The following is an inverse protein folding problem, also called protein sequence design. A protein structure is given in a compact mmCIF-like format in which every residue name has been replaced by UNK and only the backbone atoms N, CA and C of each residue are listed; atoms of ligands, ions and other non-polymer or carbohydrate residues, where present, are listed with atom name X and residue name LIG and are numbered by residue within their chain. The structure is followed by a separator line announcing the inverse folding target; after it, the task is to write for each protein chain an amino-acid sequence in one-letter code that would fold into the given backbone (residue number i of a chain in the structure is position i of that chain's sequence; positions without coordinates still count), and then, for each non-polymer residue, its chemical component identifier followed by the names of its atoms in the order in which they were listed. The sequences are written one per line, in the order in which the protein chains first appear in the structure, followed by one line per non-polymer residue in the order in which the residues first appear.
data_IF_981653291961
#
_entry.id   IF_981653291961
#
_cell.length_a   1.000
_cell.length_b   1.000
_cell.length_c   1.000
_cell.angle_alpha   90.00
_cell.angle_beta   90.00
_cell.angle_gamma   90.00
#
_symmetry.space_group_name_H-M   'P 1'
#
loop_
_entity.id
_entity.type
_entity.pdbx_description
1 polymer ?
2 polymer ?
3 polymer ?
4 water ?
#
# COMPACT_ATOMS: atom_id res chain seq x y z
N UNK A 1 -17.24 0.21 -5.71
CA UNK A 1 -18.01 -0.26 -6.86
C UNK A 1 -17.25 -0.02 -8.15
N UNK A 2 -16.66 -1.08 -8.68
CA UNK A 2 -15.79 -0.99 -9.85
C UNK A 2 -16.56 -0.54 -11.08
N UNK A 3 -15.92 0.17 -12.01
CA UNK A 3 -16.64 0.64 -13.19
C UNK A 3 -16.83 -0.49 -14.18
N UNK A 4 -18.03 -0.59 -14.74
CA UNK A 4 -18.26 -1.60 -15.77
C UNK A 4 -17.42 -1.33 -17.01
N UNK A 5 -17.21 -0.06 -17.35
CA UNK A 5 -16.47 0.25 -18.56
C UNK A 5 -15.00 -0.07 -18.35
N UNK A 6 -14.42 -0.83 -19.30
CA UNK A 6 -12.99 -1.12 -19.23
C UNK A 6 -12.41 -1.16 -20.63
N UNK A 7 -11.51 -0.24 -20.93
CA UNK A 7 -11.12 0.03 -22.32
C UNK A 7 -9.93 -0.79 -22.78
N UNK A 8 -9.87 -0.96 -24.11
CA UNK A 8 -8.78 -1.67 -24.75
C UNK A 8 -7.71 -0.69 -25.17
N UNK A 9 -6.50 -0.87 -24.66
CA UNK A 9 -5.40 -0.05 -25.14
C UNK A 9 -5.10 -0.41 -26.60
N UNK B 1 12.11 -1.92 -18.90
CA UNK B 1 11.38 -2.30 -17.71
C UNK B 1 11.94 -1.59 -16.47
N UNK B 2 11.07 -1.25 -15.52
CA UNK B 2 11.50 -0.75 -14.22
C UNK B 2 11.76 -1.94 -13.32
N UNK B 3 12.92 -1.98 -12.66
CA UNK B 3 13.11 -2.91 -11.56
C UNK B 3 13.52 -2.14 -10.32
N UNK B 4 12.85 -2.42 -9.22
CA UNK B 4 13.07 -1.73 -7.97
C UNK B 4 13.40 -2.73 -6.89
N UNK B 5 14.43 -2.42 -6.09
CA UNK B 5 14.68 -3.43 -5.07
C UNK B 5 13.84 -3.14 -3.81
N UNK B 6 13.31 -4.19 -3.18
CA UNK B 6 12.35 -3.98 -2.10
C UNK B 6 13.00 -3.47 -0.81
N UNK B 7 12.29 -2.56 -0.14
CA UNK B 7 12.62 -2.20 1.24
C UNK B 7 11.97 -3.20 2.19
N UNK B 8 12.66 -3.52 3.26
CA UNK B 8 12.30 -4.62 4.15
C UNK B 8 12.33 -4.12 5.58
N UNK B 9 11.27 -4.42 6.35
CA UNK B 9 11.18 -4.04 7.75
C UNK B 9 10.57 -5.19 8.52
N UNK B 10 11.22 -5.57 9.63
CA UNK B 10 10.68 -6.56 10.57
C UNK B 10 10.33 -5.86 11.88
N UNK B 11 9.19 -6.23 12.42
CA UNK B 11 8.70 -5.60 13.63
C UNK B 11 7.56 -6.44 14.15
N UNK B 12 7.17 -6.16 15.38
CA UNK B 12 6.03 -6.82 15.99
C UNK B 12 4.84 -5.87 16.00
N UNK B 13 3.63 -6.45 15.93
CA UNK B 13 2.44 -5.61 15.89
C UNK B 13 2.37 -4.73 17.13
N UNK B 14 2.40 -5.35 18.32
CA UNK B 14 2.46 -4.78 19.65
C UNK B 14 3.89 -4.88 20.18
N UNK B 15 4.21 -4.11 21.22
CA UNK B 15 5.59 -4.14 21.75
C UNK B 15 5.92 -5.48 22.38
N UNK B 16 7.17 -5.90 22.19
CA UNK B 16 7.58 -7.24 22.58
C UNK B 16 7.63 -7.37 24.09
N UNK B 17 6.86 -8.32 24.63
CA UNK B 17 6.88 -8.67 26.04
C UNK B 17 6.85 -10.18 26.16
N UNK B 18 7.99 -10.77 26.54
CA UNK B 18 8.17 -12.20 26.44
C UNK B 18 7.02 -12.94 27.12
N UNK B 19 6.65 -14.08 26.54
CA UNK B 19 5.50 -14.82 27.00
C UNK B 19 4.16 -14.25 26.62
N UNK B 20 4.11 -13.08 25.98
CA UNK B 20 2.85 -12.51 25.53
C UNK B 20 2.66 -12.80 24.05
N UNK B 21 1.47 -13.31 23.71
CA UNK B 21 1.09 -13.47 22.32
C UNK B 21 1.27 -12.17 21.56
N UNK B 22 1.76 -12.30 20.33
CA UNK B 22 1.96 -11.16 19.46
C UNK B 22 1.99 -11.67 18.01
N UNK B 23 2.27 -10.74 17.08
CA UNK B 23 2.31 -10.98 15.65
C UNK B 23 3.62 -10.44 15.11
N UNK B 24 4.33 -11.28 14.37
CA UNK B 24 5.60 -10.90 13.75
C UNK B 24 5.32 -10.42 12.34
N UNK B 25 5.78 -9.21 12.02
CA UNK B 25 5.45 -8.56 10.76
C UNK B 25 6.70 -8.41 9.92
N UNK B 26 6.57 -8.72 8.61
CA UNK B 26 7.58 -8.43 7.61
C UNK B 26 6.89 -7.63 6.52
N UNK B 27 7.17 -6.33 6.48
CA UNK B 27 6.64 -5.42 5.48
C UNK B 27 7.67 -5.23 4.39
N UNK B 28 7.31 -5.57 3.16
CA UNK B 28 8.18 -5.33 2.01
C UNK B 28 7.44 -4.42 1.02
N UNK B 29 8.18 -3.48 0.44
CA UNK B 29 7.53 -2.38 -0.26
C UNK B 29 8.51 -1.80 -1.27
N UNK B 30 7.97 -0.98 -2.16
CA UNK B 30 8.75 -0.28 -3.16
C UNK B 30 9.47 -1.16 -4.16
N UNK B 31 8.95 -2.34 -4.45
CA UNK B 31 9.62 -3.22 -5.40
C UNK B 31 8.80 -3.37 -6.67
N UNK B 32 9.47 -3.86 -7.70
CA UNK B 32 8.92 -4.13 -9.03
C UNK B 32 9.93 -5.00 -9.79
N UNK B 33 9.51 -6.04 -10.51
CA UNK B 33 8.17 -6.58 -10.75
C UNK B 33 7.61 -7.28 -9.52
N UNK B 34 6.41 -7.88 -9.61
CA UNK B 34 5.64 -8.24 -8.42
C UNK B 34 5.95 -9.61 -7.87
N UNK B 35 6.61 -10.48 -8.65
CA UNK B 35 7.09 -11.75 -8.14
C UNK B 35 8.04 -11.53 -6.99
N UNK B 36 7.75 -12.17 -5.87
CA UNK B 36 8.60 -12.08 -4.69
C UNK B 36 8.28 -13.26 -3.81
N UNK B 37 9.32 -13.85 -3.21
CA UNK B 37 9.16 -14.87 -2.19
C UNK B 37 9.63 -14.30 -0.85
N UNK B 38 8.77 -14.43 0.17
CA UNK B 38 9.05 -13.93 1.52
C UNK B 38 8.89 -15.06 2.53
N UNK B 39 9.91 -15.27 3.36
CA UNK B 39 9.89 -16.27 4.41
C UNK B 39 10.15 -15.62 5.76
N UNK B 40 9.62 -16.25 6.81
CA UNK B 40 9.82 -15.80 8.18
C UNK B 40 10.48 -16.93 8.95
N UNK B 41 11.49 -16.61 9.76
CA UNK B 41 12.28 -17.64 10.40
C UNK B 41 12.20 -17.56 11.93
N UNK B 42 12.17 -18.73 12.56
CA UNK B 42 12.41 -18.89 13.99
C UNK B 42 13.76 -19.57 14.12
N UNK B 43 14.74 -18.84 14.65
CA UNK B 43 16.10 -19.36 14.83
C UNK B 43 16.64 -20.01 13.57
N UNK B 44 16.55 -19.28 12.46
CA UNK B 44 17.06 -19.73 11.19
C UNK B 44 16.14 -20.66 10.43
N UNK B 45 15.04 -21.12 11.05
CA UNK B 45 14.16 -22.11 10.45
C UNK B 45 12.88 -21.48 9.93
N UNK B 46 12.49 -21.86 8.72
CA UNK B 46 11.26 -21.36 8.15
C UNK B 46 10.06 -21.68 9.03
N UNK B 47 9.22 -20.67 9.25
CA UNK B 47 7.95 -20.82 9.94
C UNK B 47 6.89 -21.25 8.93
N UNK B 48 6.24 -22.37 9.19
CA UNK B 48 4.99 -22.67 8.52
C UNK B 48 3.86 -21.88 9.18
N UNK B 49 2.78 -21.67 8.45
CA UNK B 49 1.71 -20.76 8.88
C UNK B 49 2.29 -19.36 8.85
N UNK B 50 2.13 -18.75 7.70
CA UNK B 50 2.48 -17.39 7.39
C UNK B 50 1.39 -16.89 6.48
N UNK B 51 0.94 -15.67 6.68
CA UNK B 51 -0.04 -15.14 5.74
C UNK B 51 0.47 -13.81 5.20
N UNK B 52 -0.22 -13.31 4.18
CA UNK B 52 0.18 -12.04 3.61
C UNK B 52 -1.04 -11.24 3.15
N UNK B 53 -0.86 -9.92 3.11
CA UNK B 53 -1.90 -9.04 2.61
C UNK B 53 -2.08 -9.25 1.11
N UNK B 54 -3.09 -8.58 0.55
CA UNK B 54 -3.36 -8.64 -0.88
C UNK B 54 -2.48 -7.69 -1.64
N UNK B 55 -2.01 -8.12 -2.80
CA UNK B 55 -1.02 -7.39 -3.55
C UNK B 55 -1.57 -6.04 -3.97
N UNK B 56 -0.92 -4.97 -3.50
CA UNK B 56 -1.32 -3.63 -3.85
C UNK B 56 -0.06 -2.82 -4.16
N UNK B 57 -0.23 -1.55 -4.52
CA UNK B 57 0.90 -0.74 -4.92
C UNK B 57 0.64 0.74 -4.64
N UNK B 58 1.72 1.53 -4.68
CA UNK B 58 1.74 2.91 -4.20
C UNK B 58 1.62 3.89 -5.35
N UNK B 59 1.86 5.17 -5.05
CA UNK B 59 1.65 6.23 -6.03
C UNK B 59 2.66 6.18 -7.17
N UNK B 60 3.84 5.58 -6.94
CA UNK B 60 4.83 5.46 -8.00
C UNK B 60 4.82 4.09 -8.70
N UNK B 61 3.75 3.31 -8.51
CA UNK B 61 3.45 2.01 -9.13
C UNK B 61 4.16 0.83 -8.46
N UNK B 62 5.10 1.04 -7.52
CA UNK B 62 5.78 -0.08 -6.89
C UNK B 62 4.85 -0.82 -5.93
N UNK B 63 5.10 -2.12 -5.73
CA UNK B 63 4.22 -2.97 -4.92
C UNK B 63 4.65 -3.01 -3.46
N UNK B 64 3.71 -3.38 -2.59
CA UNK B 64 4.02 -3.70 -1.20
C UNK B 64 3.17 -4.87 -0.73
N UNK B 65 3.70 -5.59 0.25
CA UNK B 65 3.03 -6.75 0.83
C UNK B 65 3.42 -6.86 2.29
N UNK B 66 2.50 -7.35 3.11
CA UNK B 66 2.74 -7.56 4.53
C UNK B 66 2.65 -9.05 4.82
N UNK B 67 3.76 -9.65 5.27
CA UNK B 67 3.76 -11.03 5.69
C UNK B 67 3.81 -11.09 7.20
N UNK B 68 3.10 -12.07 7.79
CA UNK B 68 2.97 -12.09 9.25
C UNK B 68 2.56 -13.45 9.76
N UNK B 69 2.95 -13.75 11.00
CA UNK B 69 2.54 -14.94 11.72
C UNK B 69 2.38 -14.62 13.20
N UNK B 70 1.51 -15.37 13.87
CA UNK B 70 1.41 -15.29 15.32
C UNK B 70 2.69 -15.81 15.94
N UNK B 71 3.12 -15.18 17.04
CA UNK B 71 4.20 -15.74 17.84
C UNK B 71 4.18 -15.11 19.22
N UNK B 72 4.88 -15.75 20.13
CA UNK B 72 5.10 -15.24 21.49
C UNK B 72 6.59 -15.09 21.67
N UNK B 73 7.11 -13.87 21.79
CA UNK B 73 8.57 -13.69 21.85
C UNK B 73 9.14 -14.20 23.16
N UNK B 74 10.42 -14.55 23.13
CA UNK B 74 11.09 -15.13 24.28
C UNK B 74 12.45 -14.49 24.44
N UNK B 75 12.94 -14.46 25.68
CA UNK B 75 14.29 -13.98 25.93
C UNK B 75 15.30 -14.84 25.17
N UNK B 76 14.80 -15.82 24.43
CA UNK B 76 15.58 -16.93 23.87
C UNK B 76 15.53 -16.95 22.35
N UNK B 77 14.34 -17.13 21.79
CA UNK B 77 14.18 -17.28 20.35
C UNK B 77 14.48 -15.97 19.65
N UNK B 78 15.20 -16.05 18.54
CA UNK B 78 15.42 -14.90 17.67
C UNK B 78 14.75 -15.14 16.33
N UNK B 79 14.40 -14.04 15.65
CA UNK B 79 13.62 -14.12 14.43
C UNK B 79 14.22 -13.25 13.35
N UNK B 80 13.81 -13.54 12.11
CA UNK B 80 14.36 -12.90 10.93
C UNK B 80 13.42 -13.09 9.75
N UNK B 81 13.54 -12.21 8.75
CA UNK B 81 12.68 -12.23 7.58
C UNK B 81 13.56 -12.36 6.35
N UNK B 82 13.28 -13.36 5.52
CA UNK B 82 14.14 -13.65 4.38
C UNK B 82 13.33 -13.50 3.11
N UNK B 83 13.94 -12.85 2.12
CA UNK B 83 13.23 -12.25 1.00
C UNK B 83 14.05 -12.48 -0.24
N UNK B 84 13.39 -12.76 -1.35
CA UNK B 84 14.07 -13.00 -2.61
C UNK B 84 13.28 -12.31 -3.73
N UNK B 85 14.01 -11.76 -4.71
CA UNK B 85 13.42 -10.91 -5.74
C UNK B 85 14.43 -10.78 -6.87
N UNK B 86 13.92 -10.50 -8.08
CA UNK B 86 14.78 -10.56 -9.26
C UNK B 86 15.95 -9.60 -9.12
N UNK B 87 15.75 -8.47 -8.45
CA UNK B 87 16.81 -7.47 -8.31
C UNK B 87 17.88 -7.87 -7.30
N UNK B 88 17.80 -9.05 -6.69
CA UNK B 88 18.74 -9.44 -5.64
C UNK B 88 19.66 -10.54 -6.15
N UNK B 89 20.97 -10.33 -5.95
CA UNK B 89 21.93 -11.40 -6.25
C UNK B 89 21.67 -12.61 -5.39
N UNK B 90 21.49 -12.39 -4.09
CA UNK B 90 21.24 -13.42 -3.10
C UNK B 90 20.00 -13.04 -2.30
N UNK B 91 19.36 -14.02 -1.68
CA UNK B 91 18.26 -13.69 -0.75
C UNK B 91 18.73 -12.79 0.38
N UNK B 92 17.91 -11.80 0.71
CA UNK B 92 18.24 -10.88 1.78
C UNK B 92 17.52 -11.30 3.06
N UNK B 93 18.26 -11.33 4.17
CA UNK B 93 17.73 -11.58 5.50
C UNK B 93 17.91 -10.32 6.32
N UNK B 94 16.89 -9.93 7.06
CA UNK B 94 17.04 -8.87 8.04
C UNK B 94 16.40 -9.38 9.32
N UNK B 95 17.06 -9.16 10.44
CA UNK B 95 16.66 -9.84 11.66
C UNK B 95 15.68 -8.97 12.43
N UNK B 96 14.99 -9.59 13.39
CA UNK B 96 14.08 -8.82 14.23
C UNK B 96 14.85 -8.08 15.30
N UNK B 97 14.64 -6.76 15.37
CA UNK B 97 15.23 -5.92 16.42
C UNK B 97 14.12 -5.52 17.38
N UNK B 98 13.92 -6.36 18.39
CA UNK B 98 12.92 -6.06 19.41
C UNK B 98 13.19 -4.72 20.07
N UNK B 99 14.46 -4.46 20.40
CA UNK B 99 14.88 -3.29 21.15
C UNK B 99 15.41 -2.19 20.26
N UNK B 100 14.88 -2.09 19.04
CA UNK B 100 15.21 -0.99 18.15
C UNK B 100 14.30 0.18 18.49
N UNK C 1 -11.56 14.53 8.36
CA UNK C 1 -11.05 15.24 7.21
C UNK C 1 -11.75 14.77 5.95
N UNK C 2 -11.03 14.78 4.83
CA UNK C 2 -11.60 14.33 3.58
C UNK C 2 -11.67 12.80 3.55
N UNK C 3 -12.16 12.27 2.43
CA UNK C 3 -12.31 10.84 2.27
C UNK C 3 -12.12 10.47 0.81
N UNK C 4 -11.83 9.19 0.59
CA UNK C 4 -11.62 8.72 -0.77
C UNK C 4 -12.00 7.24 -0.89
N UNK C 5 -12.35 6.87 -2.12
CA UNK C 5 -12.34 5.50 -2.58
C UNK C 5 -11.21 5.35 -3.58
N UNK C 6 -10.34 4.35 -3.39
CA UNK C 6 -9.21 4.10 -4.28
C UNK C 6 -9.16 2.62 -4.64
N UNK C 7 -8.96 2.32 -5.93
CA UNK C 7 -8.88 0.96 -6.47
C UNK C 7 -7.52 0.72 -7.10
N UNK C 8 -7.05 -0.53 -7.07
CA UNK C 8 -5.73 -0.87 -7.59
C UNK C 8 -5.79 -2.21 -8.31
N UNK C 9 -5.59 -2.20 -9.63
CA UNK C 9 -5.58 -3.41 -10.45
C UNK C 9 -4.16 -3.76 -10.88
N UNK C 10 -3.78 -5.03 -10.75
CA UNK C 10 -2.53 -5.55 -11.30
C UNK C 10 -2.80 -6.79 -12.14
N UNK C 11 -2.29 -6.79 -13.37
CA UNK C 11 -2.31 -7.98 -14.21
C UNK C 11 -0.87 -8.33 -14.58
N UNK C 12 -0.49 -9.57 -14.31
CA UNK C 12 0.85 -10.09 -14.57
C UNK C 12 0.70 -11.31 -15.46
N UNK C 13 1.44 -11.33 -16.56
CA UNK C 13 1.40 -12.50 -17.43
C UNK C 13 2.52 -13.47 -17.10
N UNK C 14 2.28 -14.76 -17.38
CA UNK C 14 3.27 -15.81 -17.17
C UNK C 14 3.25 -16.70 -18.40
N UNK C 15 3.96 -16.31 -19.47
CA UNK C 15 3.93 -17.08 -20.72
C UNK C 15 4.44 -18.51 -20.53
N UNK C 16 3.88 -19.41 -21.33
CA UNK C 16 4.10 -20.83 -21.12
C UNK C 16 3.18 -21.41 -20.06
N UNK C 17 3.00 -20.71 -18.94
CA UNK C 17 2.26 -21.23 -17.79
C UNK C 17 0.80 -20.78 -17.73
N UNK C 18 0.12 -20.72 -18.87
CA UNK C 18 -1.28 -20.38 -18.84
C UNK C 18 -1.60 -18.89 -18.89
N UNK C 19 -2.70 -18.50 -18.26
CA UNK C 19 -3.24 -17.16 -18.42
C UNK C 19 -2.71 -16.25 -17.32
N UNK C 20 -2.88 -14.92 -17.48
CA UNK C 20 -2.34 -13.98 -16.50
C UNK C 20 -3.07 -14.01 -15.16
N UNK C 21 -2.35 -13.64 -14.11
CA UNK C 21 -2.96 -13.40 -12.81
C UNK C 21 -3.43 -11.95 -12.73
N UNK C 22 -4.61 -11.75 -12.16
CA UNK C 22 -5.21 -10.43 -12.09
C UNK C 22 -5.71 -10.22 -10.67
N UNK C 23 -5.24 -9.16 -10.01
CA UNK C 23 -5.66 -8.87 -8.64
C UNK C 23 -6.26 -7.47 -8.61
N UNK C 24 -7.41 -7.33 -7.94
CA UNK C 24 -8.02 -6.05 -7.60
C UNK C 24 -8.00 -5.88 -6.10
N UNK C 25 -7.62 -4.70 -5.64
CA UNK C 25 -7.76 -4.32 -4.24
C UNK C 25 -8.42 -2.95 -4.15
N UNK C 26 -9.28 -2.78 -3.15
CA UNK C 26 -10.00 -1.52 -2.97
C UNK C 26 -9.94 -0.98 -1.56
N UNK C 27 -9.76 0.34 -1.46
CA UNK C 27 -9.65 1.04 -0.18
C UNK C 27 -10.67 2.17 -0.08
N UNK C 28 -11.21 2.37 1.12
CA UNK C 28 -11.81 3.65 1.52
C UNK C 28 -10.89 4.26 2.58
N UNK C 29 -10.46 5.51 2.33
CA UNK C 29 -9.39 6.08 3.13
C UNK C 29 -8.25 5.09 3.23
N UNK C 30 -7.95 4.62 4.44
CA UNK C 30 -6.81 3.75 4.69
C UNK C 30 -7.27 2.38 5.17
N UNK C 31 -8.49 1.98 4.82
CA UNK C 31 -8.98 0.65 5.15
C UNK C 31 -9.41 -0.07 3.87
N UNK C 32 -8.85 -1.26 3.67
CA UNK C 32 -9.22 -2.07 2.53
C UNK C 32 -10.56 -2.72 2.80
N UNK C 33 -11.43 -2.72 1.78
CA UNK C 33 -12.77 -3.28 1.95
C UNK C 33 -13.15 -4.41 0.99
N UNK C 34 -12.59 -4.45 -0.24
CA UNK C 34 -12.88 -5.52 -1.20
C UNK C 34 -11.58 -5.97 -1.84
N UNK C 35 -11.63 -7.17 -2.45
CA UNK C 35 -10.51 -7.76 -3.17
C UNK C 35 -11.06 -8.69 -4.24
N UNK C 36 -10.31 -8.78 -5.34
CA UNK C 36 -10.55 -9.79 -6.36
C UNK C 36 -9.23 -10.42 -6.75
N UNK C 37 -9.17 -11.75 -6.69
CA UNK C 37 -7.98 -12.49 -7.06
C UNK C 37 -8.40 -13.60 -8.01
N UNK C 38 -7.87 -13.55 -9.24
CA UNK C 38 -8.26 -14.50 -10.27
C UNK C 38 -7.65 -15.89 -10.08
N UNK C 39 -6.66 -16.07 -9.19
CA UNK C 39 -6.09 -17.39 -8.95
C UNK C 39 -7.03 -18.22 -8.08
N UNK C 40 -8.16 -18.60 -8.67
CA UNK C 40 -9.11 -19.48 -8.00
C UNK C 40 -9.86 -20.28 -9.05
N UNK C 41 -10.32 -21.48 -8.67
CA UNK C 41 -11.11 -22.28 -9.60
C UNK C 41 -12.40 -21.59 -9.94
N UNK C 42 -12.83 -20.62 -9.12
CA UNK C 42 -14.03 -19.83 -9.35
C UNK C 42 -13.92 -18.50 -8.60
N UNK C 43 -13.09 -17.58 -9.08
CA UNK C 43 -12.84 -16.35 -8.33
C UNK C 43 -14.09 -15.49 -8.14
N UNK C 44 -14.19 -14.92 -6.95
CA UNK C 44 -15.26 -14.00 -6.59
C UNK C 44 -14.67 -12.74 -5.97
N UNK C 45 -15.28 -11.59 -6.28
CA UNK C 45 -15.08 -10.39 -5.48
C UNK C 45 -15.47 -10.66 -4.04
N UNK C 46 -14.62 -10.33 -3.09
CA UNK C 46 -14.88 -10.69 -1.71
C UNK C 46 -14.67 -9.49 -0.79
N UNK C 47 -15.44 -9.45 0.29
CA UNK C 47 -15.24 -8.41 1.28
C UNK C 47 -13.93 -8.61 2.04
N UNK C 48 -13.36 -7.48 2.48
CA UNK C 48 -12.20 -7.46 3.35
C UNK C 48 -12.38 -6.49 4.52
N UNK C 49 -13.53 -5.84 4.63
CA UNK C 49 -13.94 -5.03 5.76
C UNK C 49 -15.32 -5.50 6.24
N UNK C 50 -15.49 -5.76 7.54
CA UNK C 50 -16.76 -6.38 7.98
C UNK C 50 -18.02 -5.58 7.64
N UNK C 51 -17.98 -4.25 7.69
CA UNK C 51 -19.18 -3.48 7.37
C UNK C 51 -19.69 -3.77 5.98
N UNK C 52 -18.84 -4.32 5.11
CA UNK C 52 -19.22 -4.70 3.76
C UNK C 52 -20.18 -5.88 3.72
N UNK C 53 -20.40 -6.55 4.85
CA UNK C 53 -21.45 -7.54 4.89
C UNK C 53 -22.85 -6.98 4.78
N UNK C 54 -22.99 -5.66 4.72
CA UNK C 54 -24.31 -5.08 4.63
C UNK C 54 -24.80 -4.97 3.20
N UNK C 55 -23.91 -5.09 2.21
CA UNK C 55 -24.36 -4.98 0.83
C UNK C 55 -25.33 -6.12 0.52
N UNK C 56 -26.31 -5.82 -0.32
CA UNK C 56 -27.25 -6.81 -0.79
C UNK C 56 -26.54 -7.83 -1.68
N UNK C 57 -26.92 -9.10 -1.61
CA UNK C 57 -26.15 -10.16 -2.30
C UNK C 57 -25.91 -9.94 -3.79
N UNK C 58 -26.84 -9.30 -4.51
CA UNK C 58 -26.62 -9.04 -5.92
C UNK C 58 -25.32 -8.31 -6.16
N UNK C 59 -24.84 -7.59 -5.15
CA UNK C 59 -23.63 -6.79 -5.31
C UNK C 59 -22.44 -7.69 -5.64
N UNK C 60 -22.20 -8.71 -4.82
CA UNK C 60 -21.05 -9.57 -5.02
C UNK C 60 -21.09 -10.25 -6.39
N UNK C 61 -22.28 -10.65 -6.85
CA UNK C 61 -22.36 -11.21 -8.20
C UNK C 61 -21.99 -10.18 -9.25
N UNK C 62 -22.62 -9.00 -9.20
CA UNK C 62 -22.35 -7.97 -10.21
C UNK C 62 -20.88 -7.58 -10.21
N UNK C 63 -20.27 -7.48 -9.03
CA UNK C 63 -18.88 -7.06 -8.96
C UNK C 63 -17.97 -8.15 -9.50
N UNK C 64 -18.25 -9.41 -9.14
CA UNK C 64 -17.48 -10.53 -9.68
C UNK C 64 -17.52 -10.57 -11.21
N UNK C 65 -18.68 -10.26 -11.80
CA UNK C 65 -18.75 -10.28 -13.26
C UNK C 65 -17.91 -9.18 -13.88
N UNK C 66 -17.91 -7.98 -13.30
CA UNK C 66 -17.14 -6.90 -13.91
C UNK C 66 -15.65 -7.19 -13.82
N UNK C 67 -15.22 -7.78 -12.70
CA UNK C 67 -13.81 -8.11 -12.52
C UNK C 67 -13.32 -9.09 -13.58
N UNK C 68 -14.02 -10.23 -13.74
CA UNK C 68 -13.66 -11.17 -14.79
C UNK C 68 -13.62 -10.49 -16.15
N UNK C 69 -14.59 -9.62 -16.43
CA UNK C 69 -14.59 -9.00 -17.75
C UNK C 69 -13.43 -8.02 -17.88
N UNK C 70 -13.06 -7.38 -16.78
CA UNK C 70 -11.89 -6.51 -16.79
C UNK C 70 -10.62 -7.33 -16.97
N UNK C 71 -10.48 -8.39 -16.17
CA UNK C 71 -9.36 -9.32 -16.30
C UNK C 71 -9.17 -9.74 -17.74
N UNK C 72 -10.26 -9.97 -18.46
CA UNK C 72 -10.15 -10.33 -19.86
C UNK C 72 -9.57 -9.19 -20.70
N UNK C 73 -10.00 -7.94 -20.48
CA UNK C 73 -9.47 -6.90 -21.34
C UNK C 73 -8.00 -6.63 -21.01
N UNK C 74 -7.57 -6.95 -19.79
CA UNK C 74 -6.16 -6.80 -19.46
C UNK C 74 -5.29 -7.85 -20.13
N UNK C 75 -5.81 -9.09 -20.30
CA UNK C 75 -5.14 -10.03 -21.19
C UNK C 75 -4.95 -9.41 -22.55
N UNK C 76 -6.02 -8.93 -23.16
CA UNK C 76 -5.92 -8.28 -24.47
C UNK C 76 -4.86 -7.19 -24.43
N UNK C 77 -4.93 -6.34 -23.40
CA UNK C 77 -4.07 -5.17 -23.31
C UNK C 77 -2.59 -5.55 -23.23
N UNK C 78 -2.25 -6.51 -22.36
CA UNK C 78 -0.89 -7.04 -22.32
C UNK C 78 -0.44 -7.51 -23.70
N UNK C 79 -1.27 -8.31 -24.38
CA UNK C 79 -0.87 -8.78 -25.69
C UNK C 79 -0.69 -7.62 -26.65
N UNK C 80 -1.60 -6.65 -26.58
CA UNK C 80 -1.45 -5.44 -27.37
C UNK C 80 -0.12 -4.73 -27.06
N UNK C 81 0.29 -4.70 -25.79
CA UNK C 81 1.53 -4.00 -25.44
C UNK C 81 2.74 -4.61 -26.12
N UNK C 82 2.72 -5.91 -26.38
CA UNK C 82 3.83 -6.52 -27.09
C UNK C 82 3.95 -5.97 -28.50
N UNK C 83 2.82 -5.77 -29.17
CA UNK C 83 2.85 -5.15 -30.49
C UNK C 83 3.36 -3.71 -30.39
N UNK C 84 2.75 -2.91 -29.52
CA UNK C 84 3.19 -1.53 -29.42
C UNK C 84 4.68 -1.42 -29.15
N UNK C 85 5.25 -2.34 -28.38
CA UNK C 85 6.63 -2.21 -27.91
C UNK C 85 7.56 -3.20 -28.57
N UNK C 86 7.06 -3.99 -29.54
CA UNK C 86 7.91 -4.85 -30.35
C UNK C 86 8.74 -5.78 -29.47
N UNK C 87 8.08 -6.33 -28.46
CA UNK C 87 8.66 -7.25 -27.52
C UNK C 87 8.35 -8.68 -27.93
N UNK C 88 9.09 -9.61 -27.35
CA UNK C 88 8.92 -11.01 -27.68
C UNK C 88 7.90 -11.66 -26.74
N UNK C 89 7.39 -12.83 -27.15
CA UNK C 89 6.36 -13.52 -26.38
C UNK C 89 6.91 -14.25 -25.18
N UNK C 90 8.20 -14.07 -24.92
CA UNK C 90 8.91 -14.91 -23.98
C UNK C 90 8.66 -14.50 -22.52
N UNK C 91 8.79 -13.21 -22.21
CA UNK C 91 8.86 -12.81 -20.82
C UNK C 91 7.52 -12.48 -20.18
N UNK C 92 7.55 -12.40 -18.86
CA UNK C 92 6.43 -11.93 -18.07
C UNK C 92 6.41 -10.41 -17.97
N UNK C 93 5.22 -9.82 -18.12
CA UNK C 93 5.04 -8.38 -18.07
C UNK C 93 3.89 -8.00 -17.15
N UNK C 94 3.86 -6.71 -16.76
CA UNK C 94 2.88 -6.14 -15.85
C UNK C 94 2.09 -5.02 -16.51
N UNK C 95 0.79 -4.92 -16.16
CA UNK C 95 -0.07 -3.83 -16.59
C UNK C 95 -0.91 -3.43 -15.39
N UNK C 96 -1.01 -2.14 -15.11
CA UNK C 96 -1.69 -1.68 -13.89
C UNK C 96 -2.55 -0.45 -14.17
N UNK C 97 -3.65 -0.32 -13.40
CA UNK C 97 -4.34 0.95 -13.21
C UNK C 97 -4.49 1.24 -11.73
N UNK C 98 -4.74 2.52 -11.47
CA UNK C 98 -5.18 2.99 -10.18
C UNK C 98 -6.05 4.21 -10.47
N UNK C 99 -7.17 4.30 -9.75
CA UNK C 99 -8.12 5.38 -9.97
C UNK C 99 -8.92 5.56 -8.69
N UNK C 100 -9.68 6.63 -8.65
CA UNK C 100 -10.43 6.94 -7.45
C UNK C 100 -10.99 8.34 -7.48
N UNK C 101 -11.66 8.68 -6.37
CA UNK C 101 -12.33 9.97 -6.25
C UNK C 101 -12.28 10.42 -4.79
N UNK C 102 -12.22 11.74 -4.60
CA UNK C 102 -12.09 12.35 -3.29
C UNK C 102 -13.32 13.19 -2.96
N UNK C 103 -13.58 13.34 -1.67
CA UNK C 103 -14.81 13.93 -1.16
C UNK C 103 -14.45 14.66 0.14
N UNK C 104 -15.02 15.85 0.34
CA UNK C 104 -14.78 16.57 1.59
C UNK C 104 -15.51 15.89 2.75
N UNK C 105 -15.21 16.34 3.96
CA UNK C 105 -15.94 15.82 5.10
C UNK C 105 -17.45 16.01 4.93
N UNK C 106 -17.85 17.15 4.35
CA UNK C 106 -19.26 17.39 4.10
C UNK C 106 -19.84 16.45 3.05
N UNK C 107 -18.99 15.81 2.27
CA UNK C 107 -19.42 14.87 1.27
C UNK C 107 -19.44 15.37 -0.17
N UNK C 108 -18.62 16.36 -0.51
CA UNK C 108 -18.66 17.00 -1.82
C UNK C 108 -17.45 16.53 -2.64
N UNK C 109 -17.70 16.14 -3.88
CA UNK C 109 -16.63 15.69 -4.76
C UNK C 109 -15.68 16.83 -5.05
N UNK C 110 -14.38 16.52 -5.11
CA UNK C 110 -13.44 17.54 -5.59
C UNK C 110 -12.26 17.05 -6.41
N UNK C 111 -11.93 15.76 -6.45
CA UNK C 111 -10.82 15.30 -7.28
C UNK C 111 -11.05 13.88 -7.80
N UNK C 112 -10.59 13.64 -9.04
CA UNK C 112 -10.63 12.31 -9.61
C UNK C 112 -9.39 12.06 -10.46
N UNK C 113 -9.02 10.78 -10.56
CA UNK C 113 -7.86 10.41 -11.37
C UNK C 113 -8.01 9.02 -11.99
N UNK C 114 -7.18 8.76 -12.98
CA UNK C 114 -7.13 7.50 -13.69
C UNK C 114 -5.72 7.38 -14.22
N UNK C 115 -5.05 6.24 -13.99
CA UNK C 115 -3.67 6.11 -14.44
C UNK C 115 -3.37 4.67 -14.84
N UNK C 116 -2.39 4.50 -15.73
CA UNK C 116 -2.12 3.26 -16.44
C UNK C 116 -0.62 3.04 -16.55
N UNK C 117 -0.14 1.84 -16.18
CA UNK C 117 1.29 1.56 -16.13
C UNK C 117 1.60 0.25 -16.83
N UNK C 118 2.58 0.29 -17.74
CA UNK C 118 3.14 -0.91 -18.34
C UNK C 118 4.50 -1.16 -17.71
N UNK C 119 4.72 -2.42 -17.34
CA UNK C 119 5.95 -2.85 -16.67
C UNK C 119 6.49 -1.83 -15.68
N UNK C 120 5.62 -1.15 -14.93
CA UNK C 120 6.06 -0.31 -13.83
C UNK C 120 6.35 1.14 -14.18
N UNK C 121 6.14 1.54 -15.43
CA UNK C 121 6.38 2.89 -15.88
C UNK C 121 5.08 3.51 -16.34
N UNK C 122 4.95 4.83 -16.16
CA UNK C 122 3.78 5.56 -16.63
C UNK C 122 3.49 5.20 -18.09
N UNK C 123 2.22 4.96 -18.38
CA UNK C 123 1.79 4.62 -19.74
C UNK C 123 0.87 5.68 -20.30
N UNK C 124 -0.35 5.81 -19.79
CA UNK C 124 -1.24 6.90 -20.17
C UNK C 124 -2.08 7.26 -18.95
N UNK C 125 -2.28 8.56 -18.73
CA UNK C 125 -3.11 9.03 -17.63
C UNK C 125 -4.23 9.92 -18.16
N UNK C 126 -5.23 10.12 -17.32
CA UNK C 126 -6.26 11.10 -17.56
C UNK C 126 -5.84 12.42 -16.94
N UNK C 127 -5.86 13.49 -17.73
CA UNK C 127 -5.52 14.81 -17.23
C UNK C 127 -6.53 15.25 -16.19
N UNK C 128 -6.23 16.34 -15.49
CA UNK C 128 -7.04 16.69 -14.33
C UNK C 128 -8.39 17.27 -14.73
N UNK C 129 -8.51 17.79 -15.96
CA UNK C 129 -9.82 18.14 -16.48
C UNK C 129 -10.74 16.93 -16.63
N UNK C 130 -10.23 15.70 -16.43
CA UNK C 130 -10.98 14.47 -16.67
C UNK C 130 -11.56 14.45 -18.08
N UNK C 131 -10.78 14.97 -19.04
CA UNK C 131 -11.22 15.03 -20.43
C UNK C 131 -10.15 14.69 -21.45
N UNK C 132 -8.86 14.86 -21.16
CA UNK C 132 -7.81 14.62 -22.14
C UNK C 132 -6.77 13.67 -21.55
N UNK C 133 -5.92 13.15 -22.42
CA UNK C 133 -5.03 12.04 -22.08
C UNK C 133 -3.57 12.45 -22.28
N UNK C 134 -2.73 12.18 -21.27
CA UNK C 134 -1.30 12.42 -21.34
C UNK C 134 -0.61 11.10 -21.65
N UNK C 135 -0.12 10.94 -22.88
CA UNK C 135 0.49 9.69 -23.32
C UNK C 135 2.00 9.80 -23.17
N UNK C 136 2.60 8.87 -22.43
CA UNK C 136 3.98 9.03 -21.99
C UNK C 136 5.02 8.73 -23.06
N UNK C 137 4.67 8.07 -24.16
CA UNK C 137 5.67 7.78 -25.19
C UNK C 137 4.96 7.53 -26.51
N UNK C 138 5.74 7.26 -27.56
CA UNK C 138 5.13 7.07 -28.88
C UNK C 138 4.24 5.83 -28.91
N UNK C 139 4.52 4.83 -28.05
CA UNK C 139 3.66 3.66 -28.00
C UNK C 139 2.31 4.00 -27.40
N UNK C 140 2.30 4.59 -26.20
CA UNK C 140 1.02 5.00 -25.59
C UNK C 140 0.26 5.95 -26.49
N UNK C 141 0.96 6.72 -27.32
CA UNK C 141 0.28 7.65 -28.22
C UNK C 141 -0.70 6.93 -29.11
N UNK C 142 -0.43 5.67 -29.44
CA UNK C 142 -1.40 4.90 -30.21
C UNK C 142 -2.67 4.66 -29.41
N UNK C 143 -2.53 4.47 -28.09
CA UNK C 143 -3.71 4.31 -27.25
C UNK C 143 -4.42 5.64 -27.04
N UNK C 144 -3.66 6.74 -27.02
CA UNK C 144 -4.26 8.06 -26.85
C UNK C 144 -5.17 8.42 -28.02
N UNK C 145 -4.73 8.11 -29.23
CA UNK C 145 -5.57 8.42 -30.39
C UNK C 145 -6.81 7.55 -30.41
N UNK C 146 -6.68 6.28 -30.04
CA UNK C 146 -7.84 5.40 -29.94
C UNK C 146 -8.91 5.97 -29.01
N UNK C 147 -8.50 6.38 -27.79
CA UNK C 147 -9.45 6.73 -26.75
C UNK C 147 -10.07 8.10 -26.96
N UNK C 148 -9.47 8.94 -27.81
CA UNK C 148 -10.13 10.18 -28.20
C UNK C 148 -11.18 9.92 -29.27
N UNK C 149 -10.79 9.16 -30.29
CA UNK C 149 -11.73 8.67 -31.28
C UNK C 149 -12.99 8.10 -30.62
N UNK C 150 -12.84 7.21 -29.64
CA UNK C 150 -13.98 6.60 -28.98
C UNK C 150 -14.49 7.45 -27.82
N UNK C 151 -14.01 8.69 -27.67
CA UNK C 151 -14.44 9.53 -26.58
C UNK C 151 -14.47 8.81 -25.25
N UNK C 152 -13.38 8.13 -24.93
CA UNK C 152 -13.35 7.32 -23.71
C UNK C 152 -13.51 8.18 -22.46
N UNK C 153 -12.86 9.35 -22.44
CA UNK C 153 -12.74 10.10 -21.20
C UNK C 153 -14.10 10.43 -20.61
N UNK C 154 -15.14 10.50 -21.45
CA UNK C 154 -16.47 10.87 -20.96
C UNK C 154 -17.01 9.82 -20.00
N UNK C 155 -16.93 8.54 -20.40
CA UNK C 155 -17.29 7.45 -19.49
C UNK C 155 -16.45 7.51 -18.23
N UNK C 156 -15.17 7.87 -18.39
CA UNK C 156 -14.29 7.98 -17.24
C UNK C 156 -14.73 9.13 -16.34
N UNK C 157 -14.84 10.34 -16.91
CA UNK C 157 -15.32 11.48 -16.14
C UNK C 157 -16.63 11.15 -15.44
N UNK C 158 -17.58 10.59 -16.20
CA UNK C 158 -18.87 10.18 -15.64
C UNK C 158 -18.70 9.29 -14.42
N UNK C 159 -17.99 8.17 -14.56
CA UNK C 159 -17.79 7.30 -13.41
C UNK C 159 -17.15 8.08 -12.25
N UNK C 160 -16.09 8.83 -12.54
CA UNK C 160 -15.32 9.46 -11.48
C UNK C 160 -16.12 10.52 -10.75
N UNK C 161 -16.90 11.34 -11.49
CA UNK C 161 -17.68 12.39 -10.84
C UNK C 161 -19.06 11.94 -10.35
N UNK C 162 -19.54 10.74 -10.71
CA UNK C 162 -20.89 10.34 -10.28
C UNK C 162 -20.94 9.04 -9.48
N UNK C 163 -20.78 7.89 -10.15
CA UNK C 163 -20.98 6.59 -9.50
C UNK C 163 -19.97 6.38 -8.39
N UNK C 164 -18.69 6.69 -8.65
CA UNK C 164 -17.66 6.65 -7.62
C UNK C 164 -18.11 7.41 -6.39
N UNK C 165 -18.61 8.63 -6.59
CA UNK C 165 -19.03 9.51 -5.50
C UNK C 165 -20.20 8.90 -4.73
N UNK C 166 -21.31 8.65 -5.44
CA UNK C 166 -22.48 8.05 -4.79
C UNK C 166 -22.08 6.87 -3.94
N UNK C 167 -21.15 6.04 -4.45
CA UNK C 167 -20.82 4.79 -3.78
C UNK C 167 -19.97 5.02 -2.54
N UNK C 168 -18.94 5.87 -2.64
CA UNK C 168 -18.11 6.19 -1.48
C UNK C 168 -18.96 6.68 -0.30
N UNK C 169 -19.94 7.55 -0.58
CA UNK C 169 -20.81 8.02 0.49
C UNK C 169 -21.52 6.86 1.19
N UNK C 170 -22.10 5.94 0.40
CA UNK C 170 -22.80 4.78 0.96
C UNK C 170 -21.85 3.92 1.79
N UNK C 171 -20.62 3.73 1.31
CA UNK C 171 -19.64 2.96 2.07
C UNK C 171 -19.31 3.65 3.40
N UNK C 172 -19.05 4.96 3.34
CA UNK C 172 -18.71 5.71 4.56
C UNK C 172 -19.80 5.57 5.62
N UNK C 173 -21.06 5.77 5.21
CA UNK C 173 -22.16 5.61 6.16
C UNK C 173 -22.28 4.17 6.64
N UNK C 174 -22.20 3.22 5.70
CA UNK C 174 -22.29 1.81 6.06
C UNK C 174 -21.21 1.40 7.06
N UNK C 175 -20.00 1.96 6.95
CA UNK C 175 -18.95 1.73 7.94
C UNK C 175 -18.64 2.87 8.90
N UNK C 176 -19.66 3.68 9.22
CA UNK C 176 -19.51 4.80 10.16
C UNK C 176 -18.80 4.41 11.45
N UNK C 177 -19.12 3.24 12.00
CA UNK C 177 -18.68 2.85 13.34
C UNK C 177 -17.17 2.71 13.49
N UNK C 178 -16.41 2.88 12.41
CA UNK C 178 -14.97 2.67 12.47
C UNK C 178 -14.29 3.66 11.54
N UNK C 179 -14.93 3.96 10.42
CA UNK C 179 -14.25 4.68 9.34
C UNK C 179 -14.06 6.15 9.64
N UNK C 180 -14.99 6.75 10.39
CA UNK C 180 -14.88 8.12 10.86
C UNK C 180 -14.32 8.21 12.28
N UNK C 181 -13.67 7.16 12.74
CA UNK C 181 -12.92 7.13 13.99
C UNK C 181 -11.47 7.51 13.70
N UNK C 182 -10.75 7.96 14.74
CA UNK C 182 -9.32 8.26 14.59
C UNK C 182 -8.60 7.96 15.90
N UNK C 183 -8.03 6.75 16.00
CA UNK C 183 -7.25 6.41 17.17
C UNK C 183 -5.96 7.21 17.19
N UNK C 184 -5.55 7.71 18.36
CA UNK C 184 -4.30 8.48 18.45
C UNK C 184 -3.09 7.57 18.58
N UNK C 185 -1.93 8.02 18.12
CA UNK C 185 -0.71 7.25 18.35
C UNK C 185 -0.47 7.06 19.84
N UNK C 186 0.32 6.04 20.16
CA UNK C 186 0.81 5.83 21.52
C UNK C 186 2.32 5.85 21.43
N UNK C 187 2.90 6.98 21.83
CA UNK C 187 4.29 7.29 21.52
C UNK C 187 5.20 6.93 22.68
N UNK C 188 6.50 6.91 22.38
CA UNK C 188 7.57 6.66 23.34
C UNK C 188 8.94 6.76 22.67
N UNK C 189 9.98 7.07 23.45
CA UNK C 189 11.31 7.32 22.92
C UNK C 189 12.23 6.25 23.47
N UNK C 190 13.22 5.86 22.67
CA UNK C 190 14.13 4.78 23.04
C UNK C 190 15.57 5.24 22.87
N UNK C 191 16.45 4.67 23.69
CA UNK C 191 17.83 5.12 23.79
C UNK C 191 18.77 4.00 23.38
N UNK C 192 19.56 4.23 22.34
CA UNK C 192 20.58 3.30 21.88
C UNK C 192 21.86 4.06 21.60
N UNK C 193 22.96 3.73 22.28
CA UNK C 193 24.24 4.38 21.99
C UNK C 193 24.68 4.10 20.56
N UNK C 194 25.13 5.15 19.87
CA UNK C 194 25.57 5.04 18.49
C UNK C 194 27.08 5.18 18.32
N UNK C 195 27.78 5.76 19.28
CA UNK C 195 29.23 5.85 19.24
C UNK C 195 29.71 6.09 20.67
N UNK C 196 31.03 6.21 20.81
CA UNK C 196 31.67 6.60 22.07
C UNK C 196 30.95 7.80 22.69
N UNK C 197 30.94 8.91 21.96
CA UNK C 197 30.29 10.12 22.43
C UNK C 197 29.19 10.51 21.44
N UNK C 198 28.33 9.55 21.10
CA UNK C 198 27.17 9.80 20.23
C UNK C 198 26.13 8.73 20.50
N UNK C 199 24.87 9.15 20.60
CA UNK C 199 23.75 8.26 20.89
C UNK C 199 22.61 8.54 19.91
N UNK C 200 21.71 7.55 19.79
CA UNK C 200 20.56 7.64 18.91
C UNK C 200 19.28 7.72 19.72
N UNK C 201 18.52 8.78 19.50
CA UNK C 201 17.14 8.90 19.97
C UNK C 201 16.19 8.40 18.89
N UNK C 202 15.20 7.62 19.29
CA UNK C 202 14.20 7.09 18.38
C UNK C 202 12.81 7.35 18.95
N UNK C 203 12.00 8.08 18.19
CA UNK C 203 10.66 8.47 18.62
C UNK C 203 9.63 7.59 17.89
N UNK C 204 8.85 6.82 18.66
CA UNK C 204 7.93 5.80 18.17
C UNK C 204 6.51 6.30 18.15
N UNK C 205 5.70 5.78 17.22
CA UNK C 205 4.26 6.06 17.23
C UNK C 205 3.53 4.84 16.70
N UNK C 206 2.79 4.16 17.57
CA UNK C 206 2.14 2.90 17.25
C UNK C 206 0.63 2.99 17.46
N UNK C 207 -0.08 2.18 16.70
CA UNK C 207 -1.50 1.95 16.92
C UNK C 207 -2.42 3.01 16.38
N UNK C 208 -1.96 3.89 15.51
CA UNK C 208 -2.78 5.02 15.12
C UNK C 208 -3.52 4.79 13.80
N UNK C 209 -4.74 5.31 13.71
CA UNK C 209 -5.48 5.42 12.45
C UNK C 209 -6.03 6.83 12.36
N UNK C 210 -6.02 7.46 11.17
CA UNK C 210 -5.38 7.08 9.89
C UNK C 210 -3.85 7.19 9.83
N UNK C 211 -3.30 6.93 8.65
CA UNK C 211 -1.86 6.72 8.51
C UNK C 211 -1.08 8.03 8.38
N UNK C 212 -1.76 9.14 8.18
CA UNK C 212 -1.06 10.41 8.12
C UNK C 212 -0.63 10.85 9.52
N UNK C 213 0.64 11.21 9.66
CA UNK C 213 1.19 11.58 10.95
C UNK C 213 2.39 12.47 10.71
N UNK C 214 2.79 13.22 11.74
CA UNK C 214 4.01 14.01 11.72
C UNK C 214 4.85 13.62 12.92
N UNK C 215 6.04 13.11 12.66
CA UNK C 215 7.06 12.94 13.67
C UNK C 215 8.17 13.90 13.35
N UNK C 216 8.41 14.85 14.25
CA UNK C 216 9.48 15.82 14.09
C UNK C 216 10.36 15.78 15.33
N UNK C 217 11.67 15.77 15.12
CA UNK C 217 12.61 16.02 16.20
C UNK C 217 12.93 17.51 16.25
N UNK C 218 12.94 18.08 17.45
CA UNK C 218 13.37 19.46 17.65
C UNK C 218 14.52 19.49 18.64
N UNK C 219 15.46 20.41 18.42
CA UNK C 219 16.51 20.69 19.41
C UNK C 219 16.36 22.12 19.87
N UNK C 220 15.78 22.30 21.06
CA UNK C 220 15.47 23.58 21.68
C UNK C 220 14.37 24.32 20.93
N UNK C 221 13.80 23.72 19.89
CA UNK C 221 12.78 24.39 19.10
C UNK C 221 12.98 24.16 17.62
N UNK C 222 14.20 24.31 17.12
CA UNK C 222 14.41 24.23 15.67
C UNK C 222 14.46 22.78 15.21
N UNK C 223 13.75 22.51 14.11
CA UNK C 223 13.63 21.15 13.61
C UNK C 223 14.99 20.58 13.24
N UNK C 224 15.04 19.26 13.20
CA UNK C 224 16.19 18.51 12.72
C UNK C 224 15.83 17.73 11.46
N UNK C 225 15.09 18.37 10.57
CA UNK C 225 14.51 17.66 9.42
C UNK C 225 15.60 17.00 8.57
N UNK C 226 16.71 17.69 8.36
CA UNK C 226 17.79 17.09 7.60
C UNK C 226 18.71 16.23 8.46
N UNK C 227 18.53 16.20 9.77
CA UNK C 227 19.32 15.30 10.62
C UNK C 227 18.43 14.29 11.34
N UNK C 228 17.30 13.95 10.73
CA UNK C 228 16.43 12.88 11.19
C UNK C 228 16.30 11.83 10.09
N UNK C 229 16.22 10.56 10.51
CA UNK C 229 16.04 9.44 9.59
C UNK C 229 14.71 8.75 9.94
N UNK C 230 13.67 9.02 9.15
CA UNK C 230 12.38 8.38 9.33
C UNK C 230 12.37 7.04 8.61
N UNK C 231 11.57 6.15 9.10
CA UNK C 231 11.30 4.95 8.36
C UNK C 231 9.92 5.09 7.74
N UNK C 232 9.72 4.39 6.63
CA UNK C 232 8.43 4.32 5.97
C UNK C 232 7.30 4.04 6.96
N UNK C 233 6.19 4.75 6.81
CA UNK C 233 5.00 4.40 7.58
C UNK C 233 4.56 2.99 7.21
N UNK C 234 4.56 2.10 8.18
CA UNK C 234 4.29 0.70 7.95
C UNK C 234 2.97 0.31 8.59
N UNK C 235 2.35 -0.79 8.18
CA UNK C 235 1.10 -1.23 8.82
C UNK C 235 1.39 -2.13 10.02
N UNK C 236 0.54 -1.99 11.05
CA UNK C 236 0.59 -2.93 12.14
C UNK C 236 -0.02 -4.26 11.79
N UNK C 237 -0.91 -4.28 10.80
CA UNK C 237 -1.60 -5.47 10.38
C UNK C 237 -2.99 -5.64 10.96
N UNK C 238 -3.36 -4.82 11.93
CA UNK C 238 -4.70 -4.84 12.50
C UNK C 238 -5.51 -3.62 12.09
N UNK C 239 -5.12 -2.94 11.02
CA UNK C 239 -5.76 -1.72 10.62
C UNK C 239 -5.18 -0.47 11.25
N UNK C 240 -4.15 -0.60 12.08
CA UNK C 240 -3.39 0.54 12.59
C UNK C 240 -2.07 0.69 11.84
N UNK C 241 -1.37 1.78 12.13
CA UNK C 241 -0.12 2.11 11.46
C UNK C 241 0.97 2.41 12.47
N UNK C 242 2.21 2.46 11.98
CA UNK C 242 3.40 2.69 12.79
C UNK C 242 4.35 3.56 12.02
N UNK C 243 5.16 4.32 12.75
CA UNK C 243 6.25 5.10 12.17
C UNK C 243 7.25 5.41 13.28
N UNK C 244 8.50 5.62 12.88
CA UNK C 244 9.45 6.22 13.81
C UNK C 244 10.41 7.12 13.08
N UNK C 245 10.81 8.21 13.75
CA UNK C 245 11.88 9.10 13.33
C UNK C 245 12.94 9.15 14.42
N UNK C 246 14.19 9.32 14.02
CA UNK C 246 15.32 9.13 14.91
C UNK C 246 16.40 10.16 14.63
N UNK C 247 17.03 10.62 15.70
CA UNK C 247 18.11 11.60 15.60
C UNK C 247 19.32 11.09 16.39
N UNK C 248 20.50 11.32 15.85
CA UNK C 248 21.75 10.93 16.50
C UNK C 248 22.35 12.15 17.17
N UNK C 249 22.60 12.05 18.48
CA UNK C 249 22.74 13.22 19.34
C UNK C 249 24.08 13.23 20.06
N UNK C 250 24.73 14.39 20.22
CA UNK C 250 25.99 14.44 20.99
C UNK C 250 25.73 14.11 22.44
N UNK C 251 26.52 13.19 22.98
CA UNK C 251 26.16 12.49 24.21
C UNK C 251 25.92 13.44 25.37
N UNK C 252 24.92 13.14 26.18
CA UNK C 252 24.59 13.94 27.33
C UNK C 252 23.69 15.13 27.06
N UNK C 253 23.34 15.37 25.80
CA UNK C 253 22.50 16.52 25.46
C UNK C 253 21.03 16.14 25.26
N UNK C 254 20.61 14.97 25.76
CA UNK C 254 19.27 14.46 25.45
C UNK C 254 18.19 15.49 25.72
N UNK C 255 18.26 16.16 26.88
CA UNK C 255 17.22 17.08 27.28
C UNK C 255 17.00 18.20 26.26
N UNK C 256 18.03 18.53 25.46
CA UNK C 256 17.86 19.51 24.40
C UNK C 256 16.77 19.10 23.43
N UNK C 257 16.74 17.81 23.06
CA UNK C 257 15.96 17.31 21.94
C UNK C 257 14.57 16.89 22.37
N UNK C 258 13.58 17.28 21.58
CA UNK C 258 12.18 17.02 21.87
C UNK C 258 11.47 16.54 20.61
N UNK C 259 10.43 15.72 20.80
CA UNK C 259 9.70 15.09 19.70
C UNK C 259 8.24 15.52 19.73
N UNK C 260 7.78 16.17 18.66
CA UNK C 260 6.38 16.55 18.51
C UNK C 260 5.69 15.55 17.61
N UNK C 261 4.50 15.09 18.03
CA UNK C 261 3.72 14.17 17.23
C UNK C 261 2.34 14.77 17.00
N UNK C 262 2.06 15.16 15.77
CA UNK C 262 0.74 15.66 15.42
C UNK C 262 -0.06 14.50 14.84
N UNK C 263 -1.35 14.47 15.15
CA UNK C 263 -2.22 13.46 14.57
C UNK C 263 -3.67 13.88 14.77
N UNK C 264 -4.50 13.52 13.78
CA UNK C 264 -5.94 13.73 13.85
C UNK C 264 -6.54 13.22 15.15
N UNK C 265 -5.93 12.19 15.75
CA UNK C 265 -6.42 11.60 16.98
C UNK C 265 -5.87 12.21 18.24
N UNK C 266 -5.05 13.24 18.09
CA UNK C 266 -4.46 13.92 19.23
C UNK C 266 -5.22 15.21 19.46
N UNK C 267 -6.03 15.29 20.52
CA UNK C 267 -6.60 16.57 20.96
C UNK C 267 -5.60 17.72 20.90
N UNK C 268 -4.33 17.46 21.19
CA UNK C 268 -3.31 18.47 21.02
C UNK C 268 -1.97 17.79 20.81
N UNK C 269 -1.09 18.39 20.00
CA UNK C 269 0.20 17.75 19.70
C UNK C 269 0.92 17.27 20.92
N UNK C 270 1.07 15.95 21.03
CA UNK C 270 1.87 15.34 22.07
C UNK C 270 3.33 15.72 21.91
N UNK C 271 4.00 15.99 23.02
CA UNK C 271 5.44 16.18 23.02
C UNK C 271 6.07 15.15 23.95
N UNK C 272 7.32 14.80 23.68
CA UNK C 272 7.93 13.67 24.38
C UNK C 272 9.43 13.90 24.51
N UNK C 273 10.00 13.37 25.60
CA UNK C 273 11.44 13.38 25.79
C UNK C 273 11.87 12.04 26.40
N UNK C 274 13.08 11.63 26.07
CA UNK C 274 13.63 10.36 26.54
C UNK C 274 13.54 10.19 28.06
#
# INVERSE_FOLDING_TARGET
FVPFNSPNI
MIQRTPKIQVYSRHPAENGKSNFLNCYVSGFHPSDIEVDLLKNGERIEKVEHSDLSFSKDWSFYLLYYTEFTPTEKDEYACRVNHVTLSQPKIVKWDRDM
GSHSMRYFYTSVSRPGLGEPRFIIVGYVDDTQFVRFDSDAASPRMEQRAPWMGQVEPEYWDQQTQIAKDTAQTFRVNLNTALRYYNQSAAGSHTFQTMFGCEVWADGRFFHGYRQYAYDGADYIALNEDLRSWTAADTAAQNTQRKWEAAGEAERHRAYLERECVEWLRRYLEMGKETLQRADPPKAHVTHHPASDREATLRCWALGFYPAEISLTWQRDGEDQTQDTELVETRPGGDGTFQKWAAVVVPSGEEQRYTCRVQHEGLPEPLTLTW
#
